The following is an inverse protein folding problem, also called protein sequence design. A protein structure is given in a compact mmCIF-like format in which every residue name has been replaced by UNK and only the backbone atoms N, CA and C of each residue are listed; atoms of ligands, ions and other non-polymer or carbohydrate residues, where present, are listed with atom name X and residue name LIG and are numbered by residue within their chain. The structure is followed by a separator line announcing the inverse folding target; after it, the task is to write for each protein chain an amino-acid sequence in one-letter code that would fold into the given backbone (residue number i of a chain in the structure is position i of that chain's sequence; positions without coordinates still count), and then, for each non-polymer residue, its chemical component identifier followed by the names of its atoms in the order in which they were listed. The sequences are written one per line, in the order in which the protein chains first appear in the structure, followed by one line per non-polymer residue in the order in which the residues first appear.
data_IF_483220106513
#
_entry.id   IF_483220106513
#
_cell.length_a   1.000
_cell.length_b   1.000
_cell.length_c   1.000
_cell.angle_alpha   90.00
_cell.angle_beta   90.00
_cell.angle_gamma   90.00
#
_symmetry.space_group_name_H-M   'P 1'
#
loop_
_entity.id
_entity.type
_entity.pdbx_description
1 polymer ?
#
# COMPACT_ATOMS: atom_id res chain seq x y z
N UNK A 1 -4.96 15.13 -2.12
CA UNK A 1 -4.08 14.18 -1.18
C UNK A 1 -4.21 14.07 -0.05
N UNK A 2 -4.32 12.82 0.36
CA UNK A 2 -4.95 12.53 1.99
C UNK A 2 -3.32 13.32 2.93
N UNK A 3 -3.53 13.97 4.00
CA UNK A 3 -2.93 13.92 5.20
C UNK A 3 -2.31 12.51 5.92
N UNK A 4 -1.23 12.74 6.08
CA UNK A 4 -0.66 11.86 7.39
C UNK A 4 -1.75 11.53 8.47
N UNK A 5 -2.16 12.96 9.03
CA UNK A 5 -3.59 12.42 9.85
C UNK A 5 -4.53 11.44 8.98
N UNK A 6 -5.22 11.96 8.51
CA UNK A 6 -6.27 11.65 7.39
C UNK A 6 -5.65 9.58 7.76
N UNK A 7 -4.94 9.42 7.09
CA UNK A 7 -4.57 8.16 7.22
C UNK A 7 -4.90 7.06 8.09
N UNK A 8 -3.24 7.71 8.92
CA UNK A 8 -3.16 7.53 10.37
C UNK A 8 -4.68 6.89 11.17
N UNK A 9 -5.79 8.32 10.91
CA UNK A 9 -6.72 7.48 12.15
C UNK A 9 -7.64 6.51 11.35
N UNK A 10 -7.68 6.70 9.66
CA UNK A 10 -8.47 5.64 9.10
C UNK A 10 -7.83 4.10 9.39
N UNK A 11 -6.73 4.21 9.76
CA UNK A 11 -5.65 2.68 10.17
C UNK A 11 -5.95 2.57 11.44
N UNK A 12 -6.26 3.35 12.34
CA UNK A 12 -6.34 3.10 13.44
C UNK A 12 -7.77 2.54 13.91
N UNK A 13 -8.79 3.24 13.32
CA UNK A 13 -10.09 3.12 13.19
C UNK A 13 -9.99 2.10 12.75
N UNK A 14 -9.43 1.38 11.82
CA UNK A 14 -9.66 -0.01 10.95
C UNK A 14 -9.04 -1.38 11.97
N UNK A 15 -8.07 -0.56 12.97
CA UNK A 15 -7.58 -1.38 14.15
C UNK A 15 -6.64 -2.22 12.97
N UNK A 16 -5.85 -1.70 12.33
CA UNK A 16 -4.60 -2.03 11.96
C UNK A 16 -3.30 -2.09 12.77
N UNK A 17 -2.80 -3.14 12.90
CA UNK A 17 -2.13 -3.42 13.63
C UNK A 17 -0.07 -3.88 13.48
N UNK A 18 -0.28 -3.99 11.94
CA UNK A 18 1.42 -3.33 11.43
C UNK A 18 1.11 -2.66 9.79
N UNK A 19 1.75 -1.58 9.63
CA UNK A 19 1.90 -1.18 8.26
C UNK A 19 3.59 -1.47 8.27
N UNK A 20 3.33 -2.24 7.06
CA UNK A 20 4.54 -2.46 6.29
C UNK A 20 4.87 -1.85 5.23
N UNK A 21 6.08 -1.16 4.84
CA UNK A 21 6.15 0.33 4.09
C UNK A 21 7.38 -0.01 3.61
N UNK A 22 7.84 0.43 2.61
CA UNK A 22 8.92 0.58 1.66
C UNK A 22 8.82 2.14 1.47
N UNK A 23 9.91 2.59 2.05
CA UNK A 23 10.09 4.46 2.03
C UNK A 23 10.13 4.83 0.75
N UNK A 24 9.06 5.83 0.25
CA UNK A 24 8.96 6.04 -0.41
C UNK A 24 8.85 7.59 -1.16
N UNK A 25 8.76 8.28 -2.24
CA UNK A 25 8.46 10.15 -2.47
C UNK A 25 7.00 9.98 -2.43
N UNK A 26 6.62 9.19 -2.64
CA UNK A 26 4.56 9.29 -3.05
C UNK A 26 3.81 9.28 -1.24
N UNK A 27 4.38 8.45 -0.63
CA UNK A 27 3.47 8.32 0.77
C UNK A 27 4.83 8.72 1.59
N UNK A 28 6.08 9.27 1.66
CA UNK A 28 7.26 9.18 2.54
C UNK A 28 6.62 11.00 3.25
N UNK A 29 5.77 11.44 2.89
CA UNK A 29 5.33 12.61 3.72
C UNK A 29 4.41 12.27 5.26
N UNK A 30 4.21 11.05 4.71
CA UNK A 30 3.45 10.36 5.53
C UNK A 30 4.09 9.44 7.17
N UNK A 31 5.42 9.56 6.87
CA UNK A 31 6.23 8.87 7.68
C UNK A 31 6.10 9.20 9.09
N UNK A 32 6.75 10.65 9.21
CA UNK A 32 7.02 11.48 10.96
C UNK A 32 4.97 10.80 11.21
N UNK A 33 4.24 10.73 11.17
CA UNK A 33 2.89 10.29 12.26
C UNK A 33 3.02 8.71 11.59
N UNK A 34 3.14 8.11 11.22
CA UNK A 34 2.96 6.64 10.98
C UNK A 34 4.19 6.03 11.86
N UNK A 35 5.26 6.73 12.22
CA UNK A 35 6.33 6.57 12.72
C UNK A 35 5.81 6.83 14.20
N UNK A 36 5.08 8.09 14.41
CA UNK A 36 4.52 8.69 16.15
C UNK A 36 3.61 7.91 16.49
N UNK A 37 2.72 6.97 15.70
CA UNK A 37 1.16 6.39 16.44
C UNK A 37 1.65 5.01 17.13
N UNK A 38 1.24 5.27 18.18
CA UNK A 38 1.54 4.26 18.92
C UNK A 38 0.68 2.35 18.81
N UNK A 39 -0.76 2.94 18.33
CA UNK A 39 -1.58 1.68 17.82
C UNK A 39 -1.38 0.64 16.68
N UNK A 40 -0.35 0.86 15.71
CA UNK A 40 0.16 -0.13 15.37
C UNK A 40 1.88 -0.03 15.14
N UNK A 41 2.14 -1.21 14.63
CA UNK A 41 3.84 -1.09 14.51
C UNK A 41 4.09 -0.33 13.13
N UNK A 42 4.43 0.05 12.62
CA UNK A 42 5.28 0.50 11.76
C UNK A 42 6.35 -0.48 11.02
N UNK A 43 6.62 -0.88 9.79
CA UNK A 43 7.73 -1.87 9.95
C UNK A 43 8.20 -1.54 8.43
N UNK A 44 9.61 -1.56 8.36
CA UNK A 44 10.59 -0.94 6.84
C UNK A 44 11.03 -1.87 6.87
N UNK A 45 10.77 -2.35 5.27
CA UNK A 45 11.34 -3.54 4.71
C UNK A 45 11.76 -3.10 3.52
N UNK A 46 13.25 -3.88 3.12
CA UNK A 46 13.93 -3.10 2.04
C UNK A 46 13.67 -3.50 0.28
N UNK A 47 12.21 -4.46 0.03
CA UNK A 47 11.78 -4.74 -1.13
C UNK A 47 10.70 -4.65 -0.48
N UNK A 48 9.57 -4.36 -1.40
CA UNK A 48 8.37 -4.84 -2.07
C UNK A 48 7.95 -6.13 -1.77
N UNK A 49 8.16 -7.16 -2.43
CA UNK A 49 7.91 -8.63 -2.59
C UNK A 49 8.35 -9.08 -1.48
N UNK A 50 8.63 -8.69 -0.20
CA UNK A 50 9.18 -8.88 1.11
C UNK A 50 7.95 -8.17 2.26
N UNK A 51 7.20 -7.03 1.71
CA UNK A 51 5.88 -6.91 2.26
C UNK A 51 5.24 -7.41 2.45
N UNK A 52 4.85 -8.44 0.90
CA UNK A 52 3.65 -9.39 0.75
C UNK A 52 3.91 -10.60 1.58
N UNK A 53 5.11 -11.17 1.64
CA UNK A 53 5.56 -12.55 2.26
C UNK A 53 5.13 -12.25 4.33
N UNK A 54 5.51 -10.78 4.27
CA UNK A 54 6.11 -10.28 5.68
C UNK A 54 4.20 -9.96 6.07
N UNK A 55 3.06 -9.68 4.99
CA UNK A 55 1.89 -9.56 5.85
C UNK A 55 1.11 -10.74 5.71
N UNK A 56 1.43 -11.56 4.62
CA UNK A 56 0.57 -12.84 4.55
C UNK A 56 1.14 -14.04 6.03
N UNK A 57 2.44 -13.49 6.32
CA UNK A 57 3.01 -14.66 7.64
C UNK A 57 1.97 -13.67 8.92
N UNK A 58 1.87 -12.16 8.95
CA UNK A 58 1.35 -11.75 10.14
C UNK A 58 -0.47 -12.08 10.13
N UNK A 59 -0.81 -11.90 8.80
CA UNK A 59 -2.52 -12.42 8.75
C UNK A 59 -2.58 -14.20 9.35
N UNK A 60 -1.51 -14.74 9.02
CA UNK A 60 -1.91 -16.18 9.46
C UNK A 60 -1.50 -16.24 10.76
N UNK A 61 -0.85 -15.46 11.67
CA UNK A 61 -0.09 -14.95 13.01
C UNK A 61 -1.75 -14.33 13.51
N UNK A 62 -2.90 -13.92 13.14
CA UNK A 62 -3.79 -13.09 13.66
C UNK A 62 -3.22 -11.83 13.83
N UNK A 63 -2.59 -11.09 13.23
CA UNK A 63 -2.83 -9.94 13.03
C UNK A 63 -3.50 -9.50 11.76
N UNK A 64 -3.69 -7.88 12.05
CA UNK A 64 -4.10 -6.99 10.87
C UNK A 64 -3.29 -5.95 10.10
N UNK A 65 -2.32 -6.71 9.34
CA UNK A 65 -1.34 -6.32 8.33
C UNK A 65 -1.86 -5.10 7.30
N UNK A 66 -1.26 -4.16 6.90
CA UNK A 66 -1.64 -3.16 5.73
C UNK A 66 -0.20 -3.30 4.80
N UNK A 67 0.07 -3.20 3.94
CA UNK A 67 1.02 -3.03 2.60
C UNK A 67 0.97 -1.57 2.40
N UNK A 68 1.68 -1.14 1.94
CA UNK A 68 2.03 0.74 2.40
C UNK A 68 3.26 0.46 1.11
N UNK A 69 3.25 0.66 -0.21
CA UNK A 69 3.66 1.00 -1.15
C UNK A 69 3.74 1.97 -2.22
N UNK A 70 4.54 1.91 -3.38
CA UNK A 70 4.42 2.77 -4.92
C UNK A 70 3.85 2.26 -5.50
N UNK A 71 3.20 1.98 -6.38
CA UNK A 71 2.94 1.60 -7.97
C UNK A 71 4.23 0.94 -8.60
N UNK A 72 5.20 2.03 -8.31
CA UNK A 72 6.69 0.96 -9.03
C UNK A 72 7.13 -0.35 -8.20
N UNK A 73 6.72 -0.01 -7.18
CA UNK A 73 7.12 -1.44 -6.01
C UNK A 73 5.69 -2.91 -6.15
N UNK A 74 4.84 -2.24 -6.50
CA UNK A 74 3.85 -3.17 -6.99
C UNK A 74 4.08 -4.05 -7.97
N UNK A 75 4.74 -3.29 -9.31
CA UNK A 75 5.45 -3.60 -10.27
C UNK A 75 6.29 -4.78 -9.86
N UNK A 76 7.04 -4.51 -8.76
CA UNK A 76 8.21 -5.20 -8.84
C UNK A 76 7.82 -6.34 -8.01
N UNK A 77 6.71 -6.09 -6.99
CA UNK A 77 6.30 -7.67 -5.83
C UNK A 77 5.59 -8.31 -6.66
N UNK A 78 5.03 -8.32 -8.06
CA UNK A 78 4.08 -8.90 -8.68
C UNK A 78 4.20 -10.68 -8.53
N UNK A 79 4.92 -11.09 -8.90
CA UNK A 79 5.22 -12.65 -8.38
C UNK A 79 4.70 -13.28 -6.40
N UNK A 80 5.53 -12.69 -5.93
CA UNK A 80 5.24 -12.26 -4.32
C UNK A 80 3.52 -11.78 -3.86
N UNK A 81 3.16 -11.28 -4.63
CA UNK A 81 1.42 -11.12 -4.47
C UNK A 81 0.88 -11.81 -5.01
N UNK A 82 1.14 -12.24 -6.09
CA UNK A 82 0.46 -13.13 -6.67
C UNK A 82 0.37 -14.75 -6.38
N UNK A 83 1.37 -14.99 -5.24
CA UNK A 83 1.52 -16.17 -4.30
C UNK A 83 0.61 -15.80 -3.03
N UNK A 84 0.82 -14.79 -2.25
CA UNK A 84 0.13 -14.33 -1.47
C UNK A 84 -1.22 -14.34 -1.14
N UNK A 85 -2.06 -13.33 -2.14
CA UNK A 85 -2.90 -13.23 -2.63
C UNK A 85 -3.75 -14.45 -3.44
N UNK A 86 -3.19 -15.12 -4.14
CA UNK A 86 -3.99 -15.68 -5.20
C UNK A 86 -3.87 -17.59 -4.70
N UNK A 87 -2.29 -17.64 -4.90
CA UNK A 87 -2.09 -19.42 -4.23
C UNK A 87 -2.41 -19.80 -2.55
N UNK A 88 -2.38 -18.58 -1.87
CA UNK A 88 -2.30 -18.70 -0.46
C UNK A 88 -3.70 -18.32 -0.12
N UNK A 89 -4.57 -17.31 -1.07
CA UNK A 89 -6.00 -16.45 -0.51
C UNK A 89 -6.23 -15.74 0.38
N UNK A 90 -4.80 -15.20 0.66
CA UNK A 90 -4.73 -14.21 2.29
C UNK A 90 -5.17 -12.70 1.89
N UNK A 91 -6.25 -12.34 2.28
CA UNK A 91 -7.18 -11.12 2.10
C UNK A 91 -5.70 -9.71 2.90
N UNK A 92 -4.62 -9.92 2.29
CA UNK A 92 -4.13 -8.55 2.48
C UNK A 92 -4.77 -7.62 1.57
N UNK A 93 -4.57 -6.26 2.55
CA UNK A 93 -5.56 -5.03 2.11
C UNK A 93 -3.68 -4.35 2.12
N UNK A 94 -3.60 -3.81 0.71
CA UNK A 94 -2.39 -2.63 0.39
C UNK A 94 -3.37 -1.24 0.04
N UNK A 95 -2.55 -0.26 0.59
CA UNK A 95 -2.64 0.94 -0.15
C UNK A 95 -1.45 1.41 -0.49
N UNK A 96 -1.65 1.43 -2.41
CA UNK A 96 -0.86 1.83 -3.73
C UNK A 96 -0.68 3.27 -4.12
N UNK A 97 0.47 3.79 -3.37
CA UNK A 97 0.50 5.37 -4.23
C UNK A 97 0.37 5.42 -5.68
N UNK A 98 -0.22 5.88 -6.16
CA UNK A 98 0.14 6.45 -7.84
C UNK A 98 1.20 7.39 -7.97
N UNK A 99 2.17 6.97 -8.04
CA UNK A 99 3.22 8.26 -8.32
C UNK A 99 3.14 9.04 -9.74
N UNK A 100 3.24 9.74 -9.45
CA UNK A 100 3.28 10.86 -10.65
C UNK A 100 1.58 11.06 -11.49
N UNK A 101 1.09 10.58 -11.19
CA UNK A 101 -0.78 10.65 -11.05
C UNK A 101 -1.39 11.98 -11.35
N UNK A 102 -1.11 12.96 -10.17
CA UNK A 102 -1.74 14.55 -10.94
C UNK A 102 -0.53 15.01 -11.48
N UNK A 103 0.55 14.69 -11.94
CA UNK A 103 1.47 15.65 -13.00
C UNK A 103 1.57 15.16 -14.11
N UNK A 104 0.70 15.83 -14.96
CA UNK A 104 0.67 15.92 -16.42
C UNK A 104 1.85 15.69 -17.26
N UNK A 105 2.34 16.30 -16.54
CA UNK A 105 3.68 16.94 -17.55
C UNK A 105 5.13 15.36 -16.93
N UNK A 106 4.81 14.90 -16.23
CA UNK A 106 5.84 13.68 -15.95
C UNK A 106 6.01 12.61 -17.04
N UNK A 107 7.02 12.78 -17.55
CA UNK A 107 7.76 11.89 -18.42
C UNK A 107 7.82 10.21 -17.86
N UNK A 108 7.42 9.57 -16.44
CA UNK A 108 7.28 9.12 -15.85
C UNK A 108 6.49 7.97 -16.29
N UNK A 109 7.28 6.67 -16.36
CA UNK A 109 5.65 5.68 -17.53
C UNK A 109 5.10 5.08 -16.17
N UNK A 110 5.48 5.44 -15.14
CA UNK A 110 4.20 4.57 -13.95
C UNK A 110 3.22 4.45 -13.75
N UNK A 111 2.91 5.92 -13.86
CA UNK A 111 1.22 6.54 -13.87
C UNK A 111 0.65 5.64 -14.92
N UNK A 112 1.12 5.55 -16.60
CA UNK A 112 0.83 4.72 -17.22
C UNK A 112 0.36 3.18 -17.45
N UNK A 113 1.37 2.50 -16.64
CA UNK A 113 1.27 1.35 -16.48
C UNK A 113 -0.13 1.13 -15.31
N UNK A 114 -0.07 2.02 -14.38
CA UNK A 114 -0.73 1.71 -12.93
C UNK A 114 -2.08 0.67 -13.25
N UNK A 115 -3.11 1.65 -13.54
CA UNK A 115 -4.55 0.65 -14.10
C UNK A 115 -4.75 -0.53 -14.57
N UNK A 116 -3.45 -0.56 -15.91
CA UNK A 116 -3.59 -1.89 -17.12
C UNK A 116 -3.07 -2.71 -16.00
N UNK A 117 -2.20 -2.73 -15.15
CA UNK A 117 -1.60 -3.91 -14.61
C UNK A 117 -2.41 -4.58 -13.59
N UNK A 118 -2.76 -3.23 -13.14
CA UNK A 118 -4.03 -3.86 -11.64
C UNK A 118 -5.16 -4.75 -12.32
N UNK A 119 -5.75 -3.99 -13.22
CA UNK A 119 -6.46 -4.36 -14.15
C UNK A 119 -6.32 -6.25 -14.88
N UNK A 120 -4.82 -6.33 -15.11
CA UNK A 120 -4.58 -7.71 -15.52
C UNK A 120 -4.54 -8.75 -14.56
N UNK A 121 -4.71 -7.99 -13.35
CA UNK A 121 -4.41 -8.90 -12.26
C UNK A 121 -5.88 -9.95 -11.53
N UNK A 122 -6.61 -8.95 -12.09
CA UNK A 122 -7.98 -9.05 -11.49
C UNK A 122 -8.13 -8.70 -10.27
N UNK A 123 -7.52 -7.78 -9.62
CA UNK A 123 -7.32 -7.65 -7.97
C UNK A 123 -8.97 -6.83 -8.08
N UNK A 124 -9.36 -6.72 -6.94
CA UNK A 124 -10.36 -5.80 -6.70
C UNK A 124 -9.79 -4.24 -5.94
N UNK A 125 -10.43 -3.21 -6.27
CA UNK A 125 -9.50 -1.98 -6.15
C UNK A 125 -10.27 -0.78 -6.11
N UNK A 126 -10.17 0.20 -5.10
CA UNK A 126 -10.44 1.45 -5.31
C UNK A 126 -9.78 2.80 -5.80
N UNK A 127 -10.14 3.28 -6.32
CA UNK A 127 -8.93 4.31 -7.14
C UNK A 127 -9.74 5.58 -6.72
N UNK A 128 -8.84 5.79 -5.17
CA UNK A 128 -9.12 7.54 -4.87
C UNK A 128 -8.31 8.72 -5.10
N UNK A 129 -9.00 9.82 -5.64
CA UNK A 129 -8.02 10.61 -5.90
C UNK A 129 -8.00 12.10 -4.99
N UNK A 130 -8.97 11.63 -3.85
CA UNK A 130 -9.06 13.00 -2.76
C UNK A 130 -10.22 12.35 -2.52
N UNK A 131 -9.55 13.18 -0.75
CA UNK A 131 -10.92 13.12 0.32
C UNK A 131 -12.63 13.27 0.11
N UNK A 132 -12.66 14.78 -0.99
CA UNK A 132 -14.04 14.48 -1.42
C UNK A 132 -14.67 12.99 -2.26
N UNK A 133 -13.88 11.84 -2.50
CA UNK A 133 -14.39 10.05 -2.82
C UNK A 133 -14.61 9.35 -1.78
N UNK A 134 -14.73 9.92 -0.47
CA UNK A 134 -14.51 9.30 0.52
C UNK A 134 -16.13 8.70 1.17
N UNK A 135 -17.41 8.90 0.09
CA UNK A 135 -18.68 9.03 0.23
C UNK A 135 -19.18 7.32 0.09
#
# INVERSE_FOLDING_TARGET
MFTATQIVDALVELKVTHVIWIPDTTTGSWEPELESCSHFQLMRVCREGEAWALAGGLLIGGSLPIVLIQNTGFFESGDSMRNIVFDLRLPVFAIIGARNWLTESSSDTARRFMLPVVQAWDIDFEFITGPEEQE
#
